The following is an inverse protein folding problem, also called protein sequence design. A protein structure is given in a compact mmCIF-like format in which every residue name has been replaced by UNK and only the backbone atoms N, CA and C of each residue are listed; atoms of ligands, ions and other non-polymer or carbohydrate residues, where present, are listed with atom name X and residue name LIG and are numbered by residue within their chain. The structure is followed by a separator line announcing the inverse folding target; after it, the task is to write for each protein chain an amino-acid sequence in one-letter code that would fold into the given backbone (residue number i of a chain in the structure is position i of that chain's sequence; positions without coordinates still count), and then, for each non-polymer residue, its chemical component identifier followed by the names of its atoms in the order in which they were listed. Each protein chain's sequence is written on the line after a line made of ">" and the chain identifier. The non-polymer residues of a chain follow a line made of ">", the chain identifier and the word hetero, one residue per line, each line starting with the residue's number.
data_IF_301934202833
#
_entry.id   IF_301934202833
#
_cell.length_a   1.000
_cell.length_b   1.000
_cell.length_c   1.000
_cell.angle_alpha   90.00
_cell.angle_beta   90.00
_cell.angle_gamma   90.00
#
_symmetry.space_group_name_H-M   'P 1'
#
loop_
_entity.id
_entity.type
_entity.pdbx_description
1 polymer ?
#
# COMPACT_ATOMS: atom_id res chain seq x y z
N UNK A 1 -8.18 6.57 -4.38
CA UNK A 1 -8.41 5.58 -5.17
C UNK A 1 -9.87 5.12 -4.37
N UNK A 2 -10.78 4.76 -5.38
CA UNK A 2 -12.50 4.24 -5.09
C UNK A 2 -12.31 2.88 -4.22
N UNK A 3 -13.06 3.14 -2.42
CA UNK A 3 -13.30 2.21 -2.55
C UNK A 3 -13.52 1.06 -2.79
N UNK A 4 -14.25 0.83 -4.04
CA UNK A 4 -15.09 -0.14 -4.55
C UNK A 4 -13.99 -1.03 -5.56
N UNK A 5 -13.30 -0.38 -5.71
CA UNK A 5 -11.91 -1.42 -6.15
C UNK A 5 -11.66 -2.64 -5.58
N UNK A 6 -10.97 -1.91 -4.13
CA UNK A 6 -10.44 -3.03 -3.42
C UNK A 6 -11.53 -4.59 -3.57
N UNK A 7 -12.76 -4.72 -4.13
CA UNK A 7 -13.42 -6.14 -4.40
C UNK A 7 -12.99 -6.95 -5.43
N UNK A 8 -12.13 -6.06 -6.79
CA UNK A 8 -11.64 -6.88 -7.53
C UNK A 8 -9.66 -6.58 -7.73
N UNK A 9 -9.13 -5.98 -6.84
CA UNK A 9 -7.99 -5.65 -6.88
C UNK A 9 -7.05 -6.74 -5.92
N UNK A 10 -6.23 -7.61 -6.41
CA UNK A 10 -5.46 -8.92 -6.31
C UNK A 10 -4.11 -8.39 -5.96
N UNK A 11 -3.21 -9.05 -5.18
CA UNK A 11 -1.71 -8.41 -5.44
C UNK A 11 -0.64 -8.75 -6.86
N UNK A 12 -0.42 -7.51 -7.79
CA UNK A 12 0.41 -8.12 -8.30
C UNK A 12 1.37 -8.89 -8.50
N UNK A 13 2.53 -9.72 -7.55
CA UNK A 13 3.12 -10.49 -7.62
C UNK A 13 2.49 -12.04 -6.69
N UNK A 14 1.82 -12.50 -6.16
CA UNK A 14 1.14 -13.96 -5.96
C UNK A 14 -0.14 -13.77 -5.99
N UNK A 15 -1.24 -13.09 -6.67
CA UNK A 15 -2.75 -13.04 -7.12
C UNK A 15 -3.30 -13.17 -6.16
N UNK A 16 -2.84 -12.88 -4.84
CA UNK A 16 -3.48 -13.13 -3.73
C UNK A 16 -5.00 -11.89 -3.05
N UNK A 17 -5.94 -12.30 -2.66
CA UNK A 17 -7.14 -11.86 -2.53
C UNK A 17 -7.82 -12.06 -1.02
N UNK A 18 -8.26 -11.57 -0.23
CA UNK A 18 -8.43 -9.80 -0.35
C UNK A 18 -6.84 -9.78 0.27
N UNK A 19 -6.86 -8.36 -0.05
CA UNK A 19 -5.94 -7.04 0.22
C UNK A 19 -6.50 -6.57 1.59
N UNK A 20 -5.61 -6.11 2.39
CA UNK A 20 -5.81 -5.22 3.11
C UNK A 20 -5.77 -3.43 2.75
N UNK A 21 -6.39 -3.01 3.58
CA UNK A 21 -6.76 -1.00 2.94
C UNK A 21 -6.13 -0.38 4.53
N UNK A 22 -5.57 0.34 4.05
CA UNK A 22 -4.63 1.16 5.69
C UNK A 22 -5.25 2.60 4.84
N UNK A 23 -6.33 3.54 5.39
CA UNK A 23 -6.35 4.61 4.76
C UNK A 23 -6.26 5.51 5.35
N UNK A 24 -4.99 6.61 5.36
CA UNK A 24 -4.66 7.68 5.82
C UNK A 24 -5.41 9.25 5.46
N UNK A 25 -5.66 9.30 4.53
CA UNK A 25 -6.74 10.35 4.36
C UNK A 25 -7.93 9.84 3.21
N UNK A 26 -8.85 9.67 3.34
CA UNK A 26 -10.15 9.50 3.15
C UNK A 26 -11.32 10.69 2.77
N UNK A 27 -12.19 10.58 1.59
CA UNK A 27 -13.20 12.12 1.54
C UNK A 27 -14.15 11.03 0.44
N UNK A 28 -15.20 10.67 1.12
CA UNK A 28 -16.16 10.31 0.29
C UNK A 28 -16.15 9.16 -0.91
N UNK A 29 -15.81 8.24 0.17
CA UNK A 29 -15.12 7.18 -0.51
C UNK A 29 -14.13 6.66 -1.54
N UNK A 30 -13.64 8.05 -1.45
CA UNK A 30 -11.77 8.46 -2.19
C UNK A 30 -10.90 8.15 -1.33
N UNK A 31 -9.80 7.30 -1.35
CA UNK A 31 -8.83 7.18 -0.13
C UNK A 31 -7.83 8.09 -0.94
N UNK A 32 -7.18 9.43 -0.67
CA UNK A 32 -6.21 10.07 -1.42
C UNK A 32 -4.84 9.69 -0.78
N UNK A 33 -4.53 9.30 0.53
CA UNK A 33 -3.22 8.43 0.45
C UNK A 33 -3.54 7.56 1.55
N UNK A 34 -3.06 6.54 1.38
CA UNK A 34 -3.23 4.95 2.00
C UNK A 34 -1.93 3.63 1.78
N UNK A 35 -2.29 2.93 2.29
CA UNK A 35 -1.65 1.63 2.20
C UNK A 35 -2.51 0.50 1.77
N UNK A 36 -1.90 -0.53 0.65
CA UNK A 36 -2.61 -1.72 0.47
C UNK A 36 -1.52 -2.71 1.15
N UNK A 37 -2.23 -3.64 1.85
CA UNK A 37 -1.06 -4.79 2.09
C UNK A 37 -1.51 -6.50 1.66
N UNK A 38 -0.48 -6.68 1.15
CA UNK A 38 -0.65 -8.53 1.00
C UNK A 38 -0.56 -9.30 2.08
N UNK A 39 -1.40 -9.97 2.50
CA UNK A 39 -1.25 -10.74 3.67
C UNK A 39 -0.54 -12.23 3.39
N UNK A 40 -0.09 -12.76 2.43
CA UNK A 40 0.16 -13.90 1.83
C UNK A 40 1.81 -13.52 1.78
N UNK A 41 2.21 -12.20 0.48
CA UNK A 41 3.89 -12.00 0.63
C UNK A 41 4.65 -11.16 1.61
N UNK A 42 3.46 -10.72 2.37
CA UNK A 42 3.97 -8.96 2.87
C UNK A 42 4.33 -8.00 2.75
N UNK A 43 3.77 -7.91 0.97
CA UNK A 43 4.10 -6.75 0.09
C UNK A 43 2.97 -5.53 0.70
N UNK A 44 3.18 -4.40 0.96
CA UNK A 44 2.75 -3.26 0.70
C UNK A 44 2.94 -2.07 -0.95
N UNK A 45 1.48 -1.89 -1.02
CA UNK A 45 1.98 -0.46 -2.03
C UNK A 45 1.28 0.71 -1.44
N UNK A 46 1.74 1.75 -2.28
CA UNK A 46 1.21 2.89 -1.33
C UNK A 46 0.60 3.52 -2.30
N UNK A 47 -0.71 4.24 -1.50
CA UNK A 47 -2.00 5.45 -2.72
C UNK A 47 -1.32 6.64 -2.12
N UNK A 48 -0.85 7.20 -3.01
CA UNK A 48 -0.50 8.59 -3.27
C UNK A 48 -1.29 9.33 -4.15
N UNK A 49 -1.72 10.91 -3.63
CA UNK A 49 -2.72 11.36 -4.95
C UNK A 49 -3.50 10.62 -5.19
N UNK A 50 -4.33 10.19 -4.76
CA UNK A 50 -5.60 8.96 -5.18
C UNK A 50 -5.29 7.62 -6.10
N UNK A 51 -3.65 7.82 -6.45
CA UNK A 51 -3.51 6.49 -7.05
C UNK A 51 -2.37 5.31 -6.74
N UNK A 52 -3.51 3.94 -6.81
CA UNK A 52 -2.67 3.02 -5.87
C UNK A 52 -1.40 2.39 -6.64
N UNK A 53 0.04 2.79 -6.33
CA UNK A 53 1.08 2.49 -7.08
C UNK A 53 1.32 0.86 -6.58
N UNK A 54 0.74 0.01 -7.53
CA UNK A 54 0.88 -1.64 -7.65
C UNK A 54 1.69 -2.08 -8.72
N UNK A 55 3.25 -1.79 -8.89
CA UNK A 55 4.46 -2.23 -9.42
C UNK A 55 4.92 -3.45 -9.16
N UNK A 56 5.28 -4.48 -9.97
CA UNK A 56 6.14 -5.72 -9.47
C UNK A 56 7.76 -4.79 -8.81
N UNK A 57 8.03 -6.03 -8.17
CA UNK A 57 9.24 -5.07 -7.20
C UNK A 57 10.68 -4.54 -8.26
N UNK A 58 10.78 -4.83 -9.60
CA UNK A 58 11.61 -4.58 -10.20
C UNK A 58 11.28 -3.15 -10.84
N UNK A 59 10.19 -2.78 -10.43
CA UNK A 59 9.74 -1.29 -11.18
C UNK A 59 9.51 -0.27 -9.78
N UNK A 60 9.73 -0.79 -8.76
CA UNK A 60 9.48 0.08 -7.74
C UNK A 60 10.35 0.99 -7.05
N UNK A 61 10.07 2.12 -6.72
CA UNK A 61 11.57 3.30 -6.70
C UNK A 61 11.32 2.83 -5.03
N UNK A 62 12.54 2.57 -4.45
CA UNK A 62 13.03 2.64 -3.39
C UNK A 62 13.07 3.82 -2.53
N UNK A 63 13.68 4.80 -3.55
CA UNK A 63 13.54 6.32 -2.65
C UNK A 63 11.87 6.88 -2.51
N UNK A 64 11.27 6.58 -3.33
CA UNK A 64 9.51 7.15 -3.22
C UNK A 64 9.13 6.44 -1.76
N UNK A 65 9.39 4.95 -1.94
CA UNK A 65 8.66 4.45 -0.75
C UNK A 65 9.10 4.54 0.42
N UNK A 66 10.62 4.62 0.72
CA UNK A 66 11.34 4.73 1.51
C UNK A 66 11.19 6.51 2.43
N UNK A 67 10.91 7.55 1.29
CA UNK A 67 9.90 8.82 1.61
C UNK A 67 8.16 8.37 2.55
N UNK A 68 7.50 8.04 1.81
CA UNK A 68 6.11 7.31 2.01
C UNK A 68 6.44 6.79 3.04
N UNK A 69 7.05 5.72 3.35
CA UNK A 69 7.14 5.32 4.70
C UNK A 69 7.33 6.15 6.01
N UNK A 70 8.17 7.21 6.07
CA UNK A 70 9.01 8.26 7.07
C UNK A 70 7.48 9.14 6.96
N UNK A 71 6.95 9.79 6.21
CA UNK A 71 5.76 10.93 5.87
C UNK A 71 4.65 9.99 6.95
N UNK A 72 4.00 8.75 6.79
CA UNK A 72 3.39 7.91 7.24
C UNK A 72 3.62 6.97 8.76
N UNK A 73 4.59 7.11 9.12
CA UNK A 73 5.32 6.09 10.16
C UNK A 73 4.26 5.95 11.37
N UNK A 74 3.81 7.31 11.63
CA UNK A 74 2.92 7.32 12.60
C UNK A 74 1.10 6.77 12.31
N UNK A 75 0.77 6.52 11.39
CA UNK A 75 -0.32 6.08 10.84
C UNK A 75 -0.04 4.88 10.15
N UNK A 76 0.57 4.61 9.62
CA UNK A 76 0.59 2.93 9.14
C UNK A 76 0.82 1.87 10.48
N UNK A 77 0.07 0.56 10.12
CA UNK A 77 -0.01 -0.41 10.93
C UNK A 77 1.61 -0.59 11.10
N UNK A 78 1.96 -1.48 12.35
CA UNK A 78 3.69 -1.73 12.71
C UNK A 78 3.98 -2.81 11.53
N UNK A 79 3.43 -3.91 11.11
CA UNK A 79 3.36 -4.78 10.04
C UNK A 79 3.98 -4.16 8.54
N UNK A 80 3.56 -2.74 8.39
CA UNK A 80 3.80 -1.86 7.03
C UNK A 80 5.59 -1.70 7.38
N UNK A 81 5.41 -0.56 8.99
CA UNK A 81 6.67 -0.38 9.30
C UNK A 81 8.07 -0.59 9.66
N UNK A 82 7.71 -2.64 9.66
CA UNK A 82 8.85 -2.92 10.54
C UNK A 82 9.05 -4.58 9.89
N UNK A 83 8.07 -5.19 9.06
CA UNK A 83 7.87 -5.98 8.53
C UNK A 83 7.70 -6.37 6.81
N UNK A 84 7.45 -5.17 6.31
CA UNK A 84 6.57 -5.62 4.86
C UNK A 84 8.11 -5.79 4.07
N UNK A 85 7.65 -6.25 2.93
CA UNK A 85 8.54 -6.06 1.41
C UNK A 85 8.05 -5.31 0.27
N UNK A 86 9.12 -4.82 -0.47
CA UNK A 86 10.41 -5.34 -0.08
C UNK A 86 11.35 -4.20 0.79
N UNK A 87 10.76 -2.82 1.02
CA UNK A 87 11.42 -2.01 1.85
C UNK A 87 10.61 -2.16 3.22
N UNK A 88 10.81 -1.78 4.18
CA UNK A 88 10.67 -0.97 5.85
C UNK A 88 11.48 -0.19 6.10
N UNK A 89 11.46 0.29 7.23
CA UNK A 89 12.06 1.06 8.25
C UNK A 89 12.92 1.00 9.05
#
# INVERSE_FOLDING_TARGET
>A
MNKTMMNILACPIDKSYPLELFEIKEKGGIVSEGAIFCLKCSRFFPIIEEIPIMLPDELRDKKQEMEFLKKFKDQLPEKIITKANPWHL
#
